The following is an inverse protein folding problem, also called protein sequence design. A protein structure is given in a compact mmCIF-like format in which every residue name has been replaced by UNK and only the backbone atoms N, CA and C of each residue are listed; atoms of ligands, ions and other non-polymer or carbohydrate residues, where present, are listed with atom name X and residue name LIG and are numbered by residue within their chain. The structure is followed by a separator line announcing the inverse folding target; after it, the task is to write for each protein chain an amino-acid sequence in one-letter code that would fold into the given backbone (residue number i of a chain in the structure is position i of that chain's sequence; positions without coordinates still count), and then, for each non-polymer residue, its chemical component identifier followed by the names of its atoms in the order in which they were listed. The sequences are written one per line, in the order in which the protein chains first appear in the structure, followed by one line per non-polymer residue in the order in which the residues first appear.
data_IF_574926780558
#
_entry.id   IF_574926780558
#
_cell.length_a   1.000
_cell.length_b   1.000
_cell.length_c   1.000
_cell.angle_alpha   90.00
_cell.angle_beta   90.00
_cell.angle_gamma   90.00
#
_symmetry.space_group_name_H-M   'P 1'
#
loop_
_entity.id
_entity.type
_entity.pdbx_description
1 polymer ?
#
# COMPACT_ATOMS: atom_id res chain seq x y z
N UNK A 1 14.76 -7.17 -0.39
CA UNK A 1 14.20 -7.88 -1.71
C UNK A 1 12.82 -8.53 -1.80
N UNK A 2 11.83 -9.11 -2.25
CA UNK A 2 10.85 -9.88 -2.08
C UNK A 2 11.85 -11.27 -2.70
N UNK A 3 12.13 -12.35 -1.76
CA UNK A 3 11.60 -13.92 -2.26
C UNK A 3 10.92 -14.40 -2.27
N UNK A 4 10.84 -15.33 -3.12
CA UNK A 4 9.86 -16.40 -3.28
C UNK A 4 10.52 -17.65 -2.81
N UNK A 5 9.65 -18.91 -2.31
CA UNK A 5 10.43 -20.28 -2.40
C UNK A 5 8.96 -21.11 -2.75
N UNK A 6 9.00 -22.31 -3.51
CA UNK A 6 7.97 -23.31 -3.59
C UNK A 6 8.58 -24.95 -4.27
N UNK A 7 8.00 -25.26 -5.14
CA UNK A 7 8.29 -26.67 -5.65
C UNK A 7 7.92 -26.29 -7.13
N UNK A 8 8.52 -27.23 -8.08
CA UNK A 8 7.77 -27.46 -9.55
C UNK A 8 8.44 -28.89 -9.36
N UNK A 9 7.58 -29.63 -10.36
CA UNK A 9 7.44 -30.95 -11.40
C UNK A 9 8.03 -30.81 -13.04
N UNK A 10 9.13 -31.36 -13.45
CA UNK A 10 9.51 -31.93 -14.79
C UNK A 10 9.65 -33.52 -15.02
N UNK A 11 9.25 -33.24 -16.54
CA UNK A 11 9.58 -34.59 -16.93
C UNK A 11 9.95 -34.43 -18.80
N UNK A 12 11.37 -35.33 -18.67
CA UNK A 12 12.28 -35.08 -19.68
C UNK A 12 10.95 -35.84 -20.69
N UNK A 13 11.10 -34.57 -22.10
CA UNK A 13 9.90 -34.90 -23.10
C UNK A 13 10.85 -36.14 -24.13
N UNK A 14 12.18 -35.92 -24.37
CA UNK A 14 12.82 -36.40 -25.33
C UNK A 14 14.18 -37.22 -24.72
N UNK A 15 14.04 -39.00 -23.98
CA UNK A 15 14.93 -39.20 -22.91
C UNK A 15 16.24 -39.14 -23.79
N UNK A 16 16.27 -39.78 -25.08
CA UNK A 16 17.03 -39.81 -26.43
C UNK A 16 18.07 -38.41 -26.75
N UNK A 17 17.28 -37.62 -26.65
CA UNK A 17 18.01 -36.18 -27.14
C UNK A 17 18.46 -35.54 -25.69
N UNK A 18 17.65 -35.77 -24.53
CA UNK A 18 18.23 -35.17 -23.29
C UNK A 18 19.77 -35.80 -23.09
N UNK A 19 20.07 -37.44 -23.26
CA UNK A 19 21.36 -37.77 -23.14
C UNK A 19 21.82 -37.50 -23.85
N UNK A 20 21.57 -37.18 -25.43
CA UNK A 20 22.98 -36.65 -26.57
C UNK A 20 23.60 -35.00 -26.01
N UNK A 21 22.13 -34.21 -26.15
CA UNK A 21 22.97 -33.31 -25.82
C UNK A 21 22.81 -32.19 -24.43
N UNK A 22 22.30 -32.98 -23.57
CA UNK A 22 22.41 -32.79 -21.86
C UNK A 22 23.42 -33.10 -21.12
N UNK A 23 23.08 -34.56 -21.09
CA UNK A 23 24.15 -35.38 -20.40
C UNK A 23 25.52 -35.57 -21.08
N UNK A 24 25.39 -35.20 -22.13
CA UNK A 24 26.76 -35.30 -23.31
C UNK A 24 27.86 -35.90 -22.92
N UNK A 25 27.72 -37.21 -22.17
CA UNK A 25 28.87 -37.94 -22.22
C UNK A 25 29.83 -37.86 -21.26
N UNK A 26 28.58 -36.79 -19.80
CA UNK A 26 29.09 -36.71 -18.51
C UNK A 26 29.04 -38.31 -17.68
N UNK A 27 30.32 -38.64 -17.19
CA UNK A 27 30.20 -39.93 -16.33
C UNK A 27 29.16 -40.10 -15.39
N UNK A 28 28.70 -38.64 -14.93
CA UNK A 28 27.54 -38.44 -13.49
C UNK A 28 26.53 -37.15 -14.07
N UNK A 29 25.77 -37.01 -13.91
CA UNK A 29 24.65 -36.20 -14.24
C UNK A 29 23.56 -36.66 -13.23
N UNK A 30 23.69 -35.51 -12.17
CA UNK A 30 23.04 -35.44 -11.25
C UNK A 30 21.75 -34.86 -11.04
N UNK A 31 20.86 -34.99 -10.77
CA UNK A 31 19.32 -34.04 -9.83
C UNK A 31 19.48 -32.43 -9.84
N UNK A 32 20.41 -32.55 -9.09
CA UNK A 32 21.14 -31.44 -8.98
C UNK A 32 21.84 -29.88 -9.62
N UNK A 33 22.21 -30.71 -10.46
CA UNK A 33 22.61 -30.13 -12.04
C UNK A 33 21.64 -29.56 -12.91
N UNK A 34 20.51 -30.79 -13.00
CA UNK A 34 18.94 -30.49 -13.75
C UNK A 34 18.55 -29.47 -13.30
N UNK A 35 18.80 -29.26 -11.63
CA UNK A 35 17.90 -28.13 -10.85
C UNK A 35 18.43 -27.24 -10.97
N UNK A 36 19.67 -26.59 -11.44
CA UNK A 36 20.51 -25.35 -11.27
C UNK A 36 20.17 -24.70 -13.05
N UNK A 37 19.88 -25.84 -13.96
CA UNK A 37 19.35 -25.25 -15.06
C UNK A 37 18.12 -24.64 -15.30
N UNK A 38 16.92 -25.04 -14.76
CA UNK A 38 15.43 -24.80 -14.57
C UNK A 38 15.54 -23.63 -13.42
N UNK A 39 15.99 -23.75 -12.54
CA UNK A 39 16.18 -22.57 -11.16
C UNK A 39 16.56 -21.43 -12.10
N UNK A 40 17.64 -21.62 -13.01
CA UNK A 40 18.55 -20.10 -13.14
C UNK A 40 17.57 -19.75 -14.60
N UNK A 41 16.21 -20.14 -15.01
CA UNK A 41 15.25 -19.81 -15.90
C UNK A 41 13.79 -19.05 -14.90
N UNK A 42 13.92 -19.46 -13.60
CA UNK A 42 12.66 -18.82 -12.51
C UNK A 42 12.48 -17.51 -12.72
N UNK A 43 13.47 -16.81 -12.25
CA UNK A 43 14.25 -15.35 -11.46
C UNK A 43 13.39 -14.58 -12.63
N UNK A 44 13.71 -14.31 -13.65
CA UNK A 44 13.66 -13.35 -14.61
C UNK A 44 12.17 -12.98 -14.97
N UNK A 45 11.42 -14.35 -15.19
CA UNK A 45 9.69 -14.71 -15.90
C UNK A 45 8.90 -14.40 -14.30
N UNK A 46 9.49 -14.81 -12.81
CA UNK A 46 8.64 -14.56 -11.88
C UNK A 46 9.00 -13.08 -11.89
N UNK A 47 10.39 -12.23 -11.42
CA UNK A 47 10.11 -11.19 -11.53
C UNK A 47 9.19 -10.22 -12.54
N UNK A 48 9.37 -10.30 -13.58
CA UNK A 48 8.71 -9.41 -14.24
C UNK A 48 6.90 -9.86 -14.40
N UNK A 49 6.38 -10.73 -13.50
CA UNK A 49 5.09 -11.00 -13.25
C UNK A 49 4.61 -9.89 -11.99
N UNK A 50 5.54 -10.51 -11.09
CA UNK A 50 5.63 -9.11 -10.00
C UNK A 50 5.73 -7.68 -10.17
N UNK A 51 6.42 -7.70 -11.05
CA UNK A 51 6.33 -6.23 -11.37
C UNK A 51 5.32 -5.88 -11.96
N UNK A 52 4.46 -6.40 -13.24
CA UNK A 52 3.52 -6.53 -14.13
C UNK A 52 2.11 -6.39 -12.90
N UNK A 53 1.94 -7.08 -12.20
CA UNK A 53 1.16 -7.60 -11.33
C UNK A 53 0.83 -6.20 -10.10
N UNK A 54 1.85 -5.67 -10.13
CA UNK A 54 1.88 -4.18 -9.05
C UNK A 54 1.37 -4.47 -7.59
N UNK A 55 1.22 -6.26 -7.28
CA UNK A 55 0.31 -5.92 -5.69
C UNK A 55 1.36 -5.23 -5.06
N UNK A 56 0.39 -4.84 -3.62
CA UNK A 56 1.45 -4.52 -2.77
C UNK A 56 1.97 -5.67 -1.85
N UNK A 57 3.52 -5.38 -1.02
CA UNK A 57 4.00 -6.74 -0.77
C UNK A 57 3.20 -7.30 0.34
N UNK A 58 1.75 -6.61 1.01
CA UNK A 58 1.11 -7.07 1.71
C UNK A 58 -0.07 -8.15 1.18
N UNK A 59 -0.02 -8.43 -0.12
CA UNK A 59 -0.84 -8.98 -1.18
C UNK A 59 -0.32 -9.64 -2.13
N UNK A 60 1.08 -9.90 -1.94
CA UNK A 60 1.69 -11.11 -2.47
C UNK A 60 0.97 -12.50 -2.38
N UNK A 61 1.25 -12.48 -0.83
CA UNK A 61 0.66 -13.92 -0.07
C UNK A 61 -0.55 -14.02 -0.37
N UNK A 62 -1.77 -12.98 -0.77
CA UNK A 62 -3.22 -13.72 -0.85
C UNK A 62 -2.95 -13.84 -2.57
N UNK A 63 -2.11 -13.25 -3.42
CA UNK A 63 -2.36 -13.58 -5.34
C UNK A 63 -1.24 -14.96 -5.20
N UNK A 64 -0.70 -15.28 -4.74
CA UNK A 64 0.00 -16.32 -4.73
C UNK A 64 -0.32 -17.85 -6.01
N UNK A 65 -1.41 -17.76 -5.79
CA UNK A 65 -2.11 -18.88 -6.90
C UNK A 65 -2.12 -18.19 -8.53
N UNK A 66 -2.69 -17.35 -8.50
CA UNK A 66 -2.58 -16.21 -9.71
C UNK A 66 -1.02 -15.93 -10.11
N UNK A 67 0.22 -15.74 -9.30
CA UNK A 67 1.52 -15.26 -9.14
C UNK A 67 1.85 -16.97 -9.62
N UNK A 68 1.44 -17.79 -9.18
CA UNK A 68 2.29 -19.51 -9.67
C UNK A 68 1.70 -20.08 -11.34
N UNK A 69 -0.07 -19.65 -11.24
CA UNK A 69 -0.34 -19.95 -12.71
C UNK A 69 -0.17 -18.94 -14.34
N UNK A 70 0.50 -17.90 -13.58
CA UNK A 70 1.11 -17.03 -14.43
C UNK A 70 2.51 -17.76 -14.97
N UNK A 71 2.95 -17.90 -14.06
CA UNK A 71 4.47 -18.21 -13.94
C UNK A 71 4.72 -19.96 -14.38
N UNK A 72 4.01 -20.68 -14.36
CA UNK A 72 3.63 -21.50 -14.74
C UNK A 72 3.56 -21.89 -16.25
N UNK A 73 2.75 -20.77 -17.28
CA UNK A 73 2.11 -20.63 -18.25
C UNK A 73 3.59 -19.83 -19.39
N UNK A 74 4.68 -19.35 -18.70
CA UNK A 74 6.32 -18.93 -19.24
C UNK A 74 7.24 -20.08 -18.85
N UNK A 75 7.07 -20.92 -17.77
CA UNK A 75 7.93 -21.67 -17.75
C UNK A 75 7.52 -22.99 -18.67
N UNK A 76 6.31 -23.36 -19.05
CA UNK A 76 6.05 -24.09 -19.83
C UNK A 76 6.85 -23.96 -21.35
N UNK A 77 6.98 -23.11 -21.61
CA UNK A 77 7.41 -22.62 -22.81
C UNK A 77 8.82 -23.06 -23.01
N UNK A 78 9.65 -22.43 -22.02
CA UNK A 78 10.81 -22.40 -21.79
C UNK A 78 11.70 -23.75 -21.62
N UNK A 79 10.71 -24.47 -20.72
CA UNK A 79 10.89 -26.03 -20.75
C UNK A 79 11.21 -26.49 -22.05
N UNK A 80 9.95 -26.39 -22.90
CA UNK A 80 9.57 -27.04 -23.67
C UNK A 80 11.42 -27.28 -24.79
N UNK A 81 11.66 -26.00 -24.98
CA UNK A 81 12.93 -25.05 -25.75
C UNK A 81 13.86 -25.95 -25.01
N UNK A 82 14.12 -26.60 -23.75
CA UNK A 82 15.09 -27.23 -23.05
C UNK A 82 14.65 -28.62 -23.20
N UNK A 83 13.68 -29.49 -23.81
CA UNK A 83 13.52 -30.64 -24.01
C UNK A 83 12.70 -31.18 -22.64
N UNK A 84 12.06 -30.27 -21.73
CA UNK A 84 11.46 -30.94 -20.61
C UNK A 84 9.37 -30.15 -21.13
N UNK A 85 9.13 -31.06 -20.61
CA UNK A 85 7.51 -30.89 -19.83
C UNK A 85 7.72 -30.21 -18.49
N UNK A 86 6.81 -29.18 -18.29
CA UNK A 86 6.37 -28.51 -16.92
C UNK A 86 5.26 -28.80 -16.64
N UNK A 87 4.95 -29.69 -15.35
CA UNK A 87 3.74 -30.49 -15.05
C UNK A 87 2.86 -29.98 -13.62
N UNK A 88 4.11 -28.92 -12.89
CA UNK A 88 3.33 -28.38 -11.58
C UNK A 88 4.47 -27.68 -11.18
N UNK A 89 4.05 -26.04 -10.55
CA UNK A 89 4.93 -25.32 -10.65
C UNK A 89 3.71 -24.68 -9.04
N UNK A 90 4.81 -24.71 -8.30
CA UNK A 90 3.59 -23.87 -6.69
C UNK A 90 4.54 -23.21 -6.20
N UNK A 91 3.79 -21.61 -5.60
CA UNK A 91 4.58 -20.93 -4.31
C UNK A 91 4.42 -21.07 -3.29
N UNK A 92 5.40 -21.85 -2.27
CA UNK A 92 5.04 -22.25 -0.66
C UNK A 92 4.96 -21.27 -0.03
N UNK A 93 5.84 -20.01 -0.48
CA UNK A 93 5.88 -18.59 0.18
C UNK A 93 6.54 -17.87 0.27
N UNK A 94 6.80 -16.75 0.42
CA UNK A 94 7.40 -15.15 -0.04
C UNK A 94 8.76 -15.30 1.71
N UNK A 95 9.23 -14.42 1.15
CA UNK A 95 10.53 -14.35 1.93
C UNK A 95 10.69 -12.29 1.83
N UNK A 96 11.11 -11.62 2.71
CA UNK A 96 11.80 -10.55 2.69
C UNK A 96 12.60 -10.00 3.34
N UNK A 97 13.49 -9.24 2.85
CA UNK A 97 14.57 -8.65 3.82
C UNK A 97 14.07 -7.99 4.90
N UNK A 98 14.86 -8.13 5.96
CA UNK A 98 14.67 -7.66 7.01
C UNK A 98 14.54 -6.02 7.29
N UNK A 99 14.71 -5.37 6.63
CA UNK A 99 14.25 -3.88 6.25
C UNK A 99 12.43 -3.82 5.54
N UNK A 100 12.49 -5.00 4.79
CA UNK A 100 11.24 -4.73 3.91
C UNK A 100 10.20 -5.43 5.05
N UNK A 101 10.47 -6.54 5.48
CA UNK A 101 10.04 -7.03 6.59
C UNK A 101 8.99 -6.20 7.91
N UNK A 102 9.94 -5.46 8.27
CA UNK A 102 10.37 -4.15 9.34
C UNK A 102 9.15 -3.42 8.82
N UNK A 103 8.88 -3.10 7.52
CA UNK A 103 7.74 -2.05 7.35
C UNK A 103 6.89 -2.60 6.68
N UNK A 104 6.66 -3.81 6.48
CA UNK A 104 5.70 -4.16 6.11
C UNK A 104 4.74 -4.49 7.75
N UNK A 105 5.42 -5.48 8.70
CA UNK A 105 5.35 -5.28 10.20
C UNK A 105 4.41 -3.74 10.77
N UNK A 106 5.28 -3.00 10.60
CA UNK A 106 4.92 -1.56 10.46
C UNK A 106 3.40 -1.47 10.49
N UNK A 107 2.99 -1.46 8.75
CA UNK A 107 2.30 -1.15 8.10
C UNK A 107 0.86 -2.05 8.65
N UNK A 108 1.30 -3.61 8.84
CA UNK A 108 0.41 -4.31 9.14
C UNK A 108 -0.34 -4.18 10.52
N UNK A 109 0.44 -3.70 11.75
CA UNK A 109 0.29 -3.36 13.57
C UNK A 109 -0.78 -2.08 13.21
N UNK A 110 -0.27 -0.89 12.21
CA UNK A 110 -1.39 0.11 12.55
C UNK A 110 -2.51 0.00 11.12
N UNK A 111 -2.79 -1.22 10.87
CA UNK A 111 -3.92 -1.28 9.80
C UNK A 111 -4.70 -2.00 10.98
N UNK A 112 -4.14 -2.80 11.55
CA UNK A 112 -4.75 -3.70 12.70
C UNK A 112 -5.44 -2.47 13.88
N UNK A 113 -4.40 -1.91 14.56
CA UNK A 113 -4.75 -0.52 15.34
C UNK A 113 -6.20 0.41 14.76
N UNK A 114 -5.83 0.49 13.44
CA UNK A 114 -6.85 1.57 13.03
C UNK A 114 -8.31 0.72 12.68
N UNK A 115 -8.43 -0.76 12.52
CA UNK A 115 -9.62 -1.55 12.51
C UNK A 115 -9.94 -1.67 13.46
N UNK A 116 -9.01 -1.87 14.86
CA UNK A 116 -9.62 -2.34 16.27
C UNK A 116 -10.13 -0.60 16.89
N UNK A 117 -9.50 0.21 16.77
CA UNK A 117 -10.38 1.37 17.12
C UNK A 117 -11.86 1.69 16.53
N UNK A 118 -11.47 1.56 15.24
CA UNK A 118 -12.97 1.82 14.18
C UNK A 118 -13.96 0.78 15.17
N UNK A 119 -13.49 -0.25 14.91
CA UNK A 119 -15.05 -1.06 16.05
C UNK A 119 -15.14 -0.64 17.00
N UNK A 120 -13.97 0.15 17.70
CA UNK A 120 -15.18 0.48 18.87
C UNK A 120 -15.49 1.90 18.72
N UNK A 121 -15.64 2.83 17.68
CA UNK A 121 -16.30 3.54 17.05
C UNK A 121 -15.01 4.62 17.27
N UNK A 122 -13.77 4.60 17.85
CA UNK A 122 -12.93 5.51 18.07
C UNK A 122 -11.91 6.48 16.54
N UNK A 123 -11.74 7.01 15.87
CA UNK A 123 -11.20 7.57 14.83
C UNK A 123 -9.49 7.43 15.39
N UNK A 124 -8.55 6.81 14.51
CA UNK A 124 -7.39 6.66 15.19
C UNK A 124 -6.67 7.89 14.50
N UNK A 125 -7.06 8.68 14.27
CA UNK A 125 -6.39 10.21 14.04
C UNK A 125 -6.54 11.03 15.53
N UNK A 126 -7.51 10.90 15.84
CA UNK A 126 -7.75 11.05 17.19
C UNK A 126 -7.14 10.88 18.42
N UNK A 127 -6.98 9.27 18.40
CA UNK A 127 -5.89 8.61 19.14
C UNK A 127 -4.65 9.26 19.03
N UNK A 128 -4.05 9.26 17.93
CA UNK A 128 -2.39 9.81 17.34
C UNK A 128 -2.15 11.03 18.20
N UNK A 129 -3.34 11.95 17.53
CA UNK A 129 -3.16 13.28 18.47
C UNK A 129 -2.96 12.57 19.97
N UNK A 130 -4.08 12.01 20.50
CA UNK A 130 -4.04 11.85 22.10
C UNK A 130 -2.51 11.36 22.63
N UNK A 131 -2.14 10.48 21.70
CA UNK A 131 -0.64 10.04 22.33
C UNK A 131 0.58 10.75 22.17
N UNK A 132 0.72 11.79 21.08
CA UNK A 132 1.20 12.99 20.37
C UNK A 132 1.32 13.74 22.05
N UNK A 133 -0.24 14.61 22.16
CA UNK A 133 0.20 14.86 23.49
C UNK A 133 0.68 14.54 24.92
N UNK A 134 -0.02 12.80 25.30
CA UNK A 134 0.68 12.61 26.33
C UNK A 134 2.40 12.15 26.24
N UNK A 135 2.91 11.89 24.84
CA UNK A 135 4.28 11.95 24.88
C UNK A 135 4.86 13.38 24.90
N UNK A 136 4.47 14.41 24.36
CA UNK A 136 4.72 15.58 24.88
C UNK A 136 4.77 15.94 26.46
N UNK A 137 3.84 15.82 26.93
CA UNK A 137 3.23 15.83 28.28
C UNK A 137 4.52 15.01 29.63
N UNK A 138 4.42 13.87 28.88
CA UNK A 138 5.44 13.22 29.62
C UNK A 138 6.98 13.57 29.61
N UNK A 139 7.37 14.12 28.36
CA UNK A 139 8.94 15.02 28.00
C UNK A 139 8.78 16.14 28.49
N UNK A 140 7.61 16.61 28.96
CA UNK A 140 7.51 17.95 29.81
C UNK A 140 8.20 17.99 31.09
N UNK A 141 8.73 17.46 31.66
CA UNK A 141 9.62 17.00 33.14
C UNK A 141 10.62 17.88 32.94
N UNK A 142 11.47 18.07 31.66
CA UNK A 142 12.71 18.47 31.58
C UNK A 142 12.47 19.86 30.03
N UNK A 143 12.66 20.81 30.53
CA UNK A 143 13.52 22.08 30.31
C UNK A 143 12.94 22.31 28.09
N UNK A 144 12.45 21.34 27.83
CA UNK A 144 12.20 21.06 26.01
C UNK A 144 10.59 21.62 25.51
N UNK A 145 9.96 21.18 26.56
CA UNK A 145 8.36 21.67 26.14
C UNK A 145 7.83 23.27 25.88
N UNK A 146 8.92 24.03 26.83
CA UNK A 146 8.70 25.51 26.60
C UNK A 146 9.26 26.26 24.67
N UNK A 147 10.19 25.20 24.44
CA UNK A 147 10.95 25.91 23.55
C UNK A 147 10.30 24.69 21.85
N UNK A 148 9.70 23.68 22.12
CA UNK A 148 8.90 23.18 20.88
C UNK A 148 7.57 23.44 21.17
N UNK A 149 6.77 23.53 22.10
CA UNK A 149 5.55 24.13 21.81
C UNK A 149 5.46 25.36 20.77
N UNK A 150 6.53 26.67 20.96
CA UNK A 150 6.17 27.86 20.04
C UNK A 150 6.73 27.47 18.56
N UNK A 151 7.74 26.73 18.45
CA UNK A 151 8.00 26.27 16.95
C UNK A 151 7.28 25.20 16.38
N UNK A 152 6.45 24.00 16.93
CA UNK A 152 5.53 23.53 16.66
C UNK A 152 4.15 24.32 16.44
N UNK A 153 3.70 25.13 17.18
CA UNK A 153 2.99 26.13 17.08
C UNK A 153 2.97 26.99 15.23
N UNK A 154 4.04 27.34 15.49
CA UNK A 154 4.35 27.82 13.97
C UNK A 154 4.34 27.25 12.57
N UNK A 155 5.19 25.96 12.91
CA UNK A 155 5.23 25.01 11.80
C UNK A 155 3.49 24.67 11.48
N UNK A 156 2.78 24.26 12.68
CA UNK A 156 1.52 23.62 12.54
C UNK A 156 0.67 24.74 12.18
N UNK A 157 0.91 25.74 12.60
CA UNK A 157 -0.55 27.32 12.18
C UNK A 157 0.13 27.58 10.71
N UNK A 158 1.54 27.57 10.03
CA UNK A 158 1.22 27.49 8.88
C UNK A 158 1.14 26.56 8.09
N UNK A 159 0.86 25.01 8.14
CA UNK A 159 1.00 24.21 7.59
C UNK A 159 -1.07 24.15 7.42
N UNK A 160 -1.64 24.53 8.66
CA UNK A 160 -2.90 24.76 9.16
C UNK A 160 -3.15 26.22 7.93
N UNK A 161 -2.87 27.01 7.95
CA UNK A 161 -2.77 28.26 6.92
C UNK A 161 -2.44 27.94 5.92
N UNK A 162 -1.98 27.40 5.44
CA UNK A 162 -1.59 26.79 3.92
C UNK A 162 -2.62 25.65 3.95
N UNK A 163 -3.14 24.79 4.55
CA UNK A 163 -4.61 24.23 3.91
C UNK A 163 -6.10 24.80 4.28
N UNK A 164 -5.85 26.07 4.58
CA UNK A 164 -7.33 26.98 4.68
C UNK A 164 -6.71 27.77 3.17
N UNK A 165 -5.50 28.08 3.14
CA UNK A 165 -4.91 28.80 2.05
C UNK A 165 -5.38 27.78 0.61
N UNK A 166 -5.04 26.80 0.74
CA UNK A 166 -5.14 25.25 -0.58
C UNK A 166 -6.97 24.75 -0.55
N UNK A 167 -7.66 25.36 0.82
CA UNK A 167 -9.35 25.26 0.07
C UNK A 167 -9.55 26.34 -0.07
N UNK A 168 -8.85 27.51 -0.10
CA UNK A 168 -9.52 29.04 -0.76
C UNK A 168 -8.48 29.17 -2.20
N UNK A 169 -7.64 28.36 -2.82
CA UNK A 169 -7.50 28.44 -4.40
C UNK A 169 -8.33 27.52 -5.38
N UNK A 170 -9.30 26.93 -5.15
CA UNK A 170 -10.41 26.66 -5.92
C UNK A 170 -11.86 27.04 -5.83
N UNK A 171 -12.02 28.52 -5.47
CA UNK A 171 -13.13 29.06 -6.13
C UNK A 171 -12.89 31.00 -6.42
N UNK A 172 -12.40 30.68 -7.96
CA UNK A 172 -12.65 32.01 -8.52
C UNK A 172 -13.88 32.10 -9.27
N UNK A 173 -15.15 32.19 -8.18
CA UNK A 173 -16.51 32.43 -9.10
C UNK A 173 -17.06 33.22 -8.40
N UNK A 174 -17.56 34.21 -9.04
CA UNK A 174 -18.55 35.47 -8.86
C UNK A 174 -19.09 35.54 -7.60
N UNK A 175 -19.00 36.58 -6.72
CA UNK A 175 -19.97 37.06 -5.85
C UNK A 175 -21.28 37.12 -6.19
N UNK A 176 -21.59 35.66 -6.03
CA UNK A 176 -22.97 35.62 -6.51
C UNK A 176 -23.66 34.87 -4.87
N UNK A 177 -24.87 36.13 -4.56
CA UNK A 177 -25.41 36.34 -3.38
C UNK A 177 -26.37 35.04 -3.19
N UNK A 178 -26.67 34.48 -4.24
CA UNK A 178 -27.70 32.83 -4.76
C UNK A 178 -26.86 31.93 -3.75
N UNK A 179 -25.39 31.89 -4.35
CA UNK A 179 -24.89 30.79 -3.91
C UNK A 179 -24.24 31.51 -2.08
N UNK A 180 -24.58 31.84 -1.50
CA UNK A 180 -24.31 32.39 -0.20
C UNK A 180 -25.75 32.09 0.56
N UNK A 181 -26.63 32.27 0.04
CA UNK A 181 -28.22 31.50 0.60
C UNK A 181 -28.12 30.22 0.88
N UNK A 182 -27.84 29.67 -0.24
CA UNK A 182 -27.24 28.03 -0.29
C UNK A 182 -26.46 27.58 1.12
N UNK A 183 -25.68 27.76 0.88
CA UNK A 183 -24.47 28.12 2.42
C UNK A 183 -25.16 28.09 3.56
N UNK A 184 -25.99 29.28 3.68
CA UNK A 184 -26.49 29.76 4.65
C UNK A 184 -27.78 28.70 5.40
N UNK A 185 -28.41 27.82 4.36
CA UNK A 185 -29.19 27.09 4.19
C UNK A 185 -29.11 25.80 5.17
N UNK A 186 -27.86 25.26 3.86
CA UNK A 186 -26.63 24.12 4.91
C UNK A 186 -26.37 24.22 6.20
N UNK A 187 -25.70 25.35 6.52
CA UNK A 187 -25.24 26.03 8.23
C UNK A 187 -26.71 25.63 9.39
N UNK A 188 -27.54 25.85 8.95
CA UNK A 188 -29.05 26.34 9.69
C UNK A 188 -29.51 24.92 9.37
N UNK A 189 -29.68 23.89 7.92
CA UNK A 189 -29.87 22.49 8.24
C UNK A 189 -29.30 21.33 8.63
N UNK A 190 -27.67 21.69 9.34
CA UNK A 190 -26.90 20.84 9.77
C UNK A 190 -26.96 21.19 11.26
N UNK A 191 -27.63 22.28 11.72
CA UNK A 191 -28.03 22.84 13.20
C UNK A 191 -26.34 23.70 13.61
N UNK A 192 -25.96 23.85 12.57
CA UNK A 192 -24.56 25.34 13.04
C UNK A 192 -25.14 26.50 13.17
N UNK A 193 -25.82 26.93 12.98
CA UNK A 193 -26.63 27.64 13.37
C UNK A 193 -28.29 28.01 14.01
N UNK A 194 -28.50 29.31 14.84
CA UNK A 194 -29.66 28.93 15.27
C UNK A 194 -30.72 29.57 13.90
N UNK A 195 -32.50 29.89 14.22
CA UNK A 195 -33.05 29.69 13.34
C UNK A 195 -33.50 31.25 13.33
N UNK A 196 -32.83 32.87 14.06
CA UNK A 196 -32.87 33.76 14.61
C UNK A 196 -31.54 34.02 13.64
N UNK A 197 -29.99 33.35 13.36
CA UNK A 197 -28.88 33.98 12.66
C UNK A 197 -29.06 34.09 11.53
N UNK A 198 -30.00 32.75 11.58
CA UNK A 198 -30.17 32.41 9.51
C UNK A 198 -31.19 33.56 9.23
N UNK A 199 -32.22 33.48 9.88
CA UNK A 199 -32.98 35.05 9.20
C UNK A 199 -32.16 36.28 9.15
N UNK A 200 -31.79 36.42 10.33
CA UNK A 200 -30.73 38.00 10.26
C UNK A 200 -29.80 37.83 8.95
N UNK A 201 -29.12 37.28 9.11
CA UNK A 201 -28.08 37.15 7.66
C UNK A 201 -28.86 36.60 6.04
N UNK A 202 -29.98 35.81 6.15
CA UNK A 202 -30.94 36.08 5.12
C UNK A 202 -31.06 37.15 4.74
N UNK A 203 -31.83 37.97 5.38
CA UNK A 203 -32.37 39.59 4.81
C UNK A 203 -30.91 40.18 4.90
N UNK A 204 -29.71 40.27 5.75
CA UNK A 204 -28.65 40.96 5.05
C UNK A 204 -28.09 40.97 3.87
N UNK A 205 -28.50 39.47 3.07
CA UNK A 205 -27.87 39.18 2.11
C UNK A 205 -28.72 39.95 0.87
N UNK A 206 -29.96 39.76 1.18
CA UNK A 206 -31.20 40.29 0.29
C UNK A 206 -31.30 41.49 0.22
N UNK A 207 -30.63 42.15 1.04
CA UNK A 207 -30.58 43.76 1.15
C UNK A 207 -29.29 43.85 0.30
N UNK A 208 -28.44 43.35 0.24
CA UNK A 208 -26.92 43.72 -0.67
C UNK A 208 -26.95 42.79 -2.54
N UNK A 209 -28.58 42.46 -2.96
CA UNK A 209 -28.79 42.44 -3.95
C UNK A 209 -29.53 43.67 -4.58
#
# INVERSE_FOLDING_TARGET
GLGAYGNYSIRILEPKEFFRKVVAGAELYKVEDLQKIISSRITQPLTDILATSRYAYTEVDANREEIAAALEIKLKTICVDLGFEMLDVRIEGTSFDEATEARINKIADMTAEAQALNALGINYAQKQQLEALNNAAKNEGGIAGLGASLTAGLGLGQAMGNAMNTMNTQQKSEDDPMQKLEKLKKMFDNQLISEDEYKAKKAEILSKM
#
